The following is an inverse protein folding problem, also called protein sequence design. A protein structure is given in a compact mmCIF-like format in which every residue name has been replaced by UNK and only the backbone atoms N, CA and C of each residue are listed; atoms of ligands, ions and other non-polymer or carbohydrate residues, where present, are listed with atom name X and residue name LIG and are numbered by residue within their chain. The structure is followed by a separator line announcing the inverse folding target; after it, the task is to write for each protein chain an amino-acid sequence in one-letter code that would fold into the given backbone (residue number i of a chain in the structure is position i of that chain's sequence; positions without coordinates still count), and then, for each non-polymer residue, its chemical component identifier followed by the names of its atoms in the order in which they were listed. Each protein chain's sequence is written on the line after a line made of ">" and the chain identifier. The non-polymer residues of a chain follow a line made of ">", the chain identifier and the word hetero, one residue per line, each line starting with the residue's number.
data_IF_849002421894
#
_entry.id   IF_849002421894
#
_cell.length_a   1.000
_cell.length_b   1.000
_cell.length_c   1.000
_cell.angle_alpha   90.00
_cell.angle_beta   90.00
_cell.angle_gamma   90.00
#
_symmetry.space_group_name_H-M   'P 1'
#
loop_
_entity.id
_entity.type
_entity.pdbx_description
1 polymer ?
#
# COMPACT_ATOMS: atom_id res chain seq x y z
N UNK A 1 20.85 16.73 7.99
CA UNK A 1 19.77 18.11 6.77
C UNK A 1 18.35 18.07 7.29
N UNK A 2 17.78 19.17 7.81
CA UNK A 2 15.97 18.59 7.73
C UNK A 2 15.12 18.28 6.56
N UNK A 3 14.54 17.14 7.12
CA UNK A 3 13.72 16.98 5.78
C UNK A 3 12.36 18.12 5.22
N UNK A 4 13.24 18.92 3.98
CA UNK A 4 11.80 20.00 3.79
C UNK A 4 10.30 19.60 3.29
N UNK A 5 9.33 19.89 3.91
CA UNK A 5 8.17 19.52 3.64
C UNK A 5 7.31 20.73 3.26
N UNK A 6 6.49 20.74 1.77
CA UNK A 6 5.52 21.78 1.78
C UNK A 6 3.62 20.94 1.85
N UNK A 7 3.30 21.87 2.78
CA UNK A 7 2.10 21.19 3.23
C UNK A 7 0.78 21.93 2.56
N UNK A 8 0.00 21.18 1.89
CA UNK A 8 -1.39 21.78 0.85
C UNK A 8 -2.50 21.35 1.60
N UNK A 9 -3.21 21.69 1.71
CA UNK A 9 -5.03 22.25 2.21
C UNK A 9 -5.50 23.40 1.98
N UNK A 10 -6.89 23.08 1.18
CA UNK A 10 -7.54 24.64 1.15
C UNK A 10 -7.96 25.06 2.26
N UNK A 11 -8.05 24.72 3.84
CA UNK A 11 -8.24 24.80 4.95
C UNK A 11 -7.00 25.50 6.08
N UNK A 12 -7.04 26.84 5.90
CA UNK A 12 -6.19 27.01 6.41
C UNK A 12 -5.71 26.70 8.33
N UNK A 13 -6.59 26.51 8.77
CA UNK A 13 -6.65 25.80 9.88
C UNK A 13 -6.24 24.42 9.69
N UNK A 14 -5.99 23.43 9.00
CA UNK A 14 -5.86 22.23 8.52
C UNK A 14 -3.82 22.61 8.60
N UNK A 15 -3.80 23.79 7.74
CA UNK A 15 -2.27 23.71 6.87
C UNK A 15 -1.87 24.30 8.46
N UNK A 16 -1.86 24.69 9.54
CA UNK A 16 -1.62 25.09 10.21
C UNK A 16 -1.39 24.00 11.52
N UNK A 17 -2.13 23.09 11.74
CA UNK A 17 -3.03 22.18 12.43
C UNK A 17 -1.65 20.67 11.89
N UNK A 18 -1.20 20.06 10.35
CA UNK A 18 -0.45 19.57 9.74
C UNK A 18 0.95 20.45 10.07
N UNK A 19 1.05 21.71 10.15
CA UNK A 19 3.00 22.32 9.73
C UNK A 19 2.91 21.85 11.60
N UNK A 20 2.47 22.31 12.36
CA UNK A 20 2.51 22.24 13.87
C UNK A 20 2.91 20.73 14.55
N UNK A 21 1.77 20.03 13.70
CA UNK A 21 2.46 18.26 13.99
C UNK A 21 3.89 17.99 14.03
N UNK A 22 4.41 18.39 12.19
CA UNK A 22 5.21 17.80 11.62
C UNK A 22 6.62 18.81 12.39
N UNK A 23 6.66 20.08 12.85
CA UNK A 23 7.34 20.55 13.99
C UNK A 23 7.62 19.97 14.69
N UNK A 24 7.01 18.93 15.49
CA UNK A 24 7.17 18.57 16.84
C UNK A 24 8.34 17.26 16.77
N UNK A 25 8.95 16.84 14.93
CA UNK A 25 9.90 16.75 15.03
C UNK A 25 11.36 17.37 14.22
N UNK A 26 12.10 17.58 15.49
CA UNK A 26 13.56 18.33 15.11
C UNK A 26 13.81 17.62 13.08
N UNK A 27 13.59 16.44 13.01
CA UNK A 27 14.34 16.68 11.63
C UNK A 27 13.65 16.89 10.90
N UNK A 28 12.25 17.62 10.75
CA UNK A 28 11.20 18.20 9.58
C UNK A 28 11.27 19.56 9.80
N UNK A 29 11.22 19.95 8.67
CA UNK A 29 11.34 22.02 8.40
C UNK A 29 10.00 21.88 7.21
N UNK A 30 8.53 22.70 7.87
CA UNK A 30 7.77 22.81 7.08
C UNK A 30 8.42 24.62 6.31
N UNK A 31 8.68 23.95 4.65
CA UNK A 31 9.07 24.87 4.17
C UNK A 31 8.50 26.29 3.77
N UNK A 32 6.87 25.70 3.32
CA UNK A 32 6.24 26.65 2.93
C UNK A 32 4.69 26.17 3.25
N UNK A 33 3.75 26.49 2.89
CA UNK A 33 2.59 25.97 3.02
C UNK A 33 1.73 26.27 1.46
N UNK A 34 0.98 25.69 0.84
CA UNK A 34 -0.19 26.17 -0.08
C UNK A 34 -1.83 25.67 -0.32
N UNK A 35 -2.72 26.35 -1.03
CA UNK A 35 -4.19 25.70 -0.66
C UNK A 35 -4.68 25.57 -1.72
N UNK A 36 -3.81 24.96 -2.82
CA UNK A 36 -4.07 24.15 -3.96
C UNK A 36 -3.41 23.49 -4.41
N UNK A 37 -3.48 22.59 -5.43
CA UNK A 37 -2.67 21.55 -6.16
C UNK A 37 -1.97 22.42 -7.41
N UNK A 38 -2.49 23.69 -8.17
CA UNK A 38 -1.61 24.68 -8.16
C UNK A 38 -0.29 25.47 -8.00
N UNK A 39 -1.07 25.76 -7.12
CA UNK A 39 -0.02 26.37 -5.84
C UNK A 39 1.05 25.47 -5.60
N UNK A 40 0.43 24.22 -4.91
CA UNK A 40 1.51 23.32 -4.82
C UNK A 40 2.32 23.10 -5.97
N UNK A 41 2.10 22.50 -7.00
CA UNK A 41 3.34 22.48 -8.33
C UNK A 41 3.99 23.70 -8.16
N UNK A 42 3.25 25.13 -8.63
CA UNK A 42 4.78 25.94 -8.36
C UNK A 42 5.80 25.94 -7.57
N UNK A 43 5.34 26.08 -6.00
CA UNK A 43 6.03 25.82 -4.90
C UNK A 43 7.25 24.95 -4.87
N UNK A 44 6.69 23.72 -5.21
CA UNK A 44 7.02 22.71 -5.45
C UNK A 44 8.51 22.81 -6.54
N UNK A 45 8.05 23.60 -7.46
CA UNK A 45 9.26 23.71 -8.36
C UNK A 45 10.32 24.85 -7.97
N UNK A 46 9.73 25.74 -6.97
CA UNK A 46 10.46 26.71 -6.51
C UNK A 46 11.36 26.28 -5.23
N UNK A 47 10.95 25.59 -4.46
CA UNK A 47 11.62 25.38 -3.19
C UNK A 47 12.28 24.26 -2.69
N UNK A 48 11.92 23.04 -3.96
CA UNK A 48 12.87 22.07 -4.02
C UNK A 48 12.51 20.77 -2.38
N UNK A 49 10.83 20.55 -2.33
CA UNK A 49 10.94 20.43 -0.92
C UNK A 49 11.42 18.64 -0.64
N UNK A 50 11.45 17.85 -0.14
CA UNK A 50 11.75 16.42 0.01
C UNK A 50 9.95 15.87 0.52
N UNK A 51 9.77 15.87 0.88
CA UNK A 51 8.12 15.72 0.68
C UNK A 51 7.05 16.59 0.44
N UNK A 52 6.19 16.37 -0.43
CA UNK A 52 4.87 16.95 -0.10
C UNK A 52 3.71 16.29 0.44
N UNK A 53 3.35 16.73 1.86
CA UNK A 53 1.73 16.54 2.09
C UNK A 53 0.42 17.14 2.12
N UNK A 54 0.13 16.58 1.34
CA UNK A 54 -1.46 17.22 0.22
C UNK A 54 -2.82 16.87 0.31
N UNK A 55 -3.51 17.45 0.89
CA UNK A 55 -5.06 17.38 0.56
C UNK A 55 -5.44 16.45 -0.99
N UNK A 56 -6.26 15.37 -0.74
CA UNK A 56 -6.95 15.00 -2.12
C UNK A 56 -8.14 15.76 -2.59
N UNK A 57 -8.94 16.32 -1.67
CA UNK A 57 -9.99 16.82 -1.94
C UNK A 57 -10.02 18.76 -1.67
N UNK A 58 -10.14 19.37 -2.87
CA UNK A 58 -9.64 21.03 -2.94
C UNK A 58 -10.85 21.39 -4.06
N UNK A 59 -10.92 22.33 -4.40
CA UNK A 59 -11.16 23.15 -5.14
C UNK A 59 -10.92 22.54 -6.42
N UNK A 60 -10.93 23.27 -7.38
CA UNK A 60 -10.63 23.16 -9.01
C UNK A 60 -9.35 22.17 -9.34
N UNK A 61 -8.39 22.98 -8.75
CA UNK A 61 -7.05 21.93 -8.97
C UNK A 61 -6.91 21.31 -7.24
N UNK A 62 -7.51 19.98 -7.46
CA UNK A 62 -7.32 18.95 -6.10
C UNK A 62 -6.10 17.87 -5.95
N UNK A 63 -6.25 17.22 -4.94
CA UNK A 63 -4.62 16.42 -5.03
C UNK A 63 -4.16 15.76 -5.69
N UNK A 64 -5.40 15.15 -6.78
CA UNK A 64 -4.90 14.44 -8.09
C UNK A 64 -3.92 15.18 -9.29
N UNK A 65 -4.57 16.22 -9.50
CA UNK A 65 -4.53 17.65 -10.23
C UNK A 65 -2.94 17.75 -10.14
N UNK A 66 -2.90 17.82 -8.42
CA UNK A 66 -1.14 18.52 -7.80
C UNK A 66 -0.19 17.43 -8.03
N UNK A 67 -0.96 15.87 -7.54
CA UNK A 67 0.58 15.09 -7.69
C UNK A 67 0.48 14.39 -8.91
N UNK A 68 -0.55 14.79 -10.07
CA UNK A 68 -0.34 14.39 -11.36
C UNK A 68 0.85 15.36 -12.05
N UNK A 69 0.63 16.77 -11.80
CA UNK A 69 1.74 17.61 -12.28
C UNK A 69 2.80 18.28 -11.62
N UNK A 70 3.37 17.50 -10.18
CA UNK A 70 4.47 17.22 -9.80
C UNK A 70 5.79 16.02 -10.24
N UNK A 71 4.70 15.03 -10.40
CA UNK A 71 5.23 13.86 -10.84
C UNK A 71 5.78 13.96 -12.26
N UNK A 72 4.97 14.79 -12.99
CA UNK A 72 5.32 15.00 -14.67
C UNK A 72 6.49 16.27 -14.25
N UNK A 73 6.40 17.02 -13.66
CA UNK A 73 7.58 18.22 -13.85
C UNK A 73 8.28 17.92 -13.08
N UNK A 74 8.64 17.56 -11.83
CA UNK A 74 9.49 17.25 -11.00
C UNK A 74 9.07 16.79 -9.94
N UNK A 75 8.88 15.38 -10.31
CA UNK A 75 8.79 14.21 -9.10
C UNK A 75 9.37 14.34 -7.82
N UNK A 76 8.46 14.28 -6.91
CA UNK A 76 8.46 14.54 -5.76
C UNK A 76 7.42 13.52 -4.84
N UNK A 77 8.38 13.01 -3.70
CA UNK A 77 7.32 11.97 -2.60
C UNK A 77 6.25 12.68 -2.73
N UNK A 78 4.79 12.45 -2.76
CA UNK A 78 4.16 13.12 -2.22
C UNK A 78 3.08 12.07 -1.06
N UNK A 79 2.71 12.39 0.12
CA UNK A 79 1.91 12.08 0.71
C UNK A 79 0.61 12.34 0.97
N UNK A 80 -0.41 11.79 0.86
CA UNK A 80 -1.68 12.23 0.69
C UNK A 80 -2.81 12.65 2.07
N UNK A 81 -3.22 13.59 2.37
CA UNK A 81 -3.77 13.70 3.61
C UNK A 81 -5.62 13.25 2.79
N UNK A 82 -6.24 12.19 3.77
CA UNK A 82 -7.38 11.76 3.19
C UNK A 82 -8.68 12.20 4.45
N UNK A 83 -9.61 12.75 4.15
CA UNK A 83 -10.88 13.13 5.38
C UNK A 83 -11.58 11.48 5.41
N UNK A 84 -11.73 10.93 6.86
CA UNK A 84 -12.93 9.95 7.71
C UNK A 84 -13.92 10.36 6.72
N UNK A 85 -14.83 9.09 6.00
CA UNK A 85 -15.74 9.04 5.57
C UNK A 85 -16.25 8.75 3.78
N UNK A 86 -15.03 9.27 3.05
CA UNK A 86 -15.16 9.19 1.94
C UNK A 86 -15.80 7.89 1.02
N UNK A 87 -16.88 7.81 0.56
CA UNK A 87 -17.71 6.50 0.36
C UNK A 87 -16.39 5.62 -0.90
N UNK A 88 -16.41 7.06 -1.27
CA UNK A 88 -15.15 6.89 -2.91
C UNK A 88 -14.05 6.82 -2.99
N UNK A 89 -13.26 6.23 -2.77
CA UNK A 89 -11.51 6.14 -2.70
C UNK A 89 -11.08 6.11 -3.74
N UNK A 90 -11.67 6.09 -5.07
CA UNK A 90 -11.06 6.20 -5.85
C UNK A 90 -10.09 6.93 -6.52
N UNK A 91 -10.12 8.30 -5.99
CA UNK A 91 -9.23 9.49 -6.08
C UNK A 91 -8.12 9.14 -5.96
N UNK A 92 -8.14 8.42 -4.09
CA UNK A 92 -6.79 8.03 -3.41
C UNK A 92 -6.11 7.01 -4.40
N UNK A 93 -6.81 6.11 -5.28
CA UNK A 93 -5.99 5.20 -5.83
C UNK A 93 -5.60 5.71 -7.03
N UNK A 94 -6.15 6.71 -7.63
CA UNK A 94 -6.42 7.48 -9.03
C UNK A 94 -5.05 8.24 -8.53
N UNK A 95 -4.28 8.75 -7.60
CA UNK A 95 -3.50 9.61 -6.70
C UNK A 95 -1.98 8.61 -6.92
N UNK A 96 -2.34 7.22 -6.09
CA UNK A 96 -1.35 6.58 -5.72
C UNK A 96 -0.63 5.84 -6.94
N UNK A 97 -1.67 5.85 -8.07
CA UNK A 97 -1.31 5.50 -9.91
C UNK A 97 -0.67 6.16 -10.52
N UNK A 98 -0.80 7.90 -10.07
CA UNK A 98 -0.22 8.84 -10.59
C UNK A 98 1.03 9.30 -9.85
N UNK A 99 1.35 8.40 -8.76
CA UNK A 99 2.98 8.38 -8.52
C UNK A 99 3.33 8.78 -6.96
N UNK A 100 1.91 9.04 -6.08
CA UNK A 100 1.59 9.46 -4.88
C UNK A 100 2.06 8.46 -3.80
N UNK A 101 3.11 8.80 -2.73
CA UNK A 101 4.06 7.82 -2.20
C UNK A 101 2.79 6.69 -0.94
N UNK A 102 2.17 7.17 -0.38
CA UNK A 102 0.97 6.78 0.34
C UNK A 102 0.04 7.80 0.74
N UNK A 103 -0.74 7.26 1.63
CA UNK A 103 -1.88 8.42 2.15
C UNK A 103 -1.80 8.26 4.11
N UNK A 104 -2.46 9.17 4.10
CA UNK A 104 -3.01 9.20 5.82
C UNK A 104 -4.44 9.62 6.19
N UNK A 105 -4.74 9.31 7.08
CA UNK A 105 -6.20 9.89 7.96
C UNK A 105 -5.88 11.31 8.00
N UNK A 106 -6.36 12.55 7.80
CA UNK A 106 -6.62 13.99 8.24
C UNK A 106 -6.76 13.83 10.16
N UNK A 107 -5.85 14.58 10.31
CA UNK A 107 -6.36 14.68 12.35
C UNK A 107 -7.64 16.00 12.11
N UNK A 108 -8.19 14.78 13.43
CA UNK A 108 -9.67 15.62 13.09
C UNK A 108 -9.41 15.89 15.18
N UNK A 109 -10.05 16.41 15.41
CA UNK A 109 -10.77 17.28 17.59
C UNK A 109 -11.38 16.11 17.44
N UNK A 110 -12.26 15.12 17.16
CA UNK A 110 -13.32 14.45 17.45
C UNK A 110 -12.29 12.67 17.84
N UNK A 111 -11.16 12.93 17.27
CA UNK A 111 -9.87 11.25 17.86
C UNK A 111 -9.93 11.98 18.91
N UNK A 112 -10.09 10.60 19.48
CA UNK A 112 -9.12 10.56 21.27
C UNK A 112 -7.50 9.91 21.20
N UNK A 113 -7.18 9.95 20.23
CA UNK A 113 -6.12 9.35 19.53
C UNK A 113 -5.32 10.39 18.59
N UNK A 114 -5.36 11.77 18.36
CA UNK A 114 -4.64 12.39 17.86
C UNK A 114 -3.04 12.17 18.17
N UNK A 115 -2.58 12.14 19.06
CA UNK A 115 -1.29 12.00 19.13
C UNK A 115 -0.73 10.63 18.18
N UNK A 116 -1.51 9.23 18.05
CA UNK A 116 -1.25 8.58 17.30
C UNK A 116 -1.24 8.77 15.76
N UNK A 117 -2.00 9.63 15.11
CA UNK A 117 -2.16 10.27 13.93
C UNK A 117 -0.75 11.00 13.87
N UNK A 118 -0.12 11.59 14.78
CA UNK A 118 0.85 12.64 14.95
C UNK A 118 2.14 11.46 14.38
N UNK A 119 2.22 11.10 15.52
CA UNK A 119 3.70 9.78 15.24
C UNK A 119 3.49 9.22 13.71
N UNK A 120 2.02 8.70 13.24
CA UNK A 120 1.70 8.27 12.09
C UNK A 120 2.54 9.36 11.06
N UNK A 121 1.99 10.10 10.67
CA UNK A 121 2.42 11.15 10.01
C UNK A 121 3.80 11.60 9.74
N UNK A 122 4.46 11.55 10.48
CA UNK A 122 6.06 12.24 11.12
C UNK A 122 6.70 10.98 10.39
N UNK A 123 6.12 9.95 11.24
CA UNK A 123 6.85 8.39 10.66
C UNK A 123 6.40 8.63 8.96
N UNK A 124 5.80 8.79 7.97
CA UNK A 124 5.16 8.93 6.84
C UNK A 124 6.03 9.34 6.02
N UNK A 125 6.40 11.04 6.77
CA UNK A 125 7.07 11.93 6.11
C UNK A 125 8.37 11.29 5.86
N UNK A 126 8.72 10.95 7.05
CA UNK A 126 10.30 10.23 6.97
C UNK A 126 10.74 8.85 6.02
N UNK A 127 9.55 8.39 5.99
CA UNK A 127 9.65 6.83 4.92
C UNK A 127 9.77 7.96 3.34
N UNK A 128 9.05 8.66 3.16
CA UNK A 128 8.70 9.62 2.03
C UNK A 128 9.82 9.93 1.68
N UNK A 129 10.61 10.88 2.25
CA UNK A 129 11.59 11.61 2.22
C UNK A 129 13.08 10.61 1.65
N UNK A 130 12.63 9.19 2.11
CA UNK A 130 14.10 7.96 1.75
C UNK A 130 13.28 7.41 0.46
N UNK A 131 12.30 7.73 0.09
CA UNK A 131 11.54 7.20 -1.16
C UNK A 131 12.59 6.69 -2.37
N UNK A 132 12.61 5.87 -3.25
CA UNK A 132 13.39 5.87 -4.07
C UNK A 132 12.31 6.44 -5.87
N UNK A 133 12.27 7.92 -5.96
CA UNK A 133 11.49 8.13 -6.90
C UNK A 133 11.61 7.91 -8.03
N UNK A 134 12.95 6.81 -8.72
CA UNK A 134 13.07 5.93 -9.68
C UNK A 134 11.92 5.10 -9.69
N UNK A 135 11.12 4.58 -8.83
CA UNK A 135 10.62 3.19 -8.57
C UNK A 135 9.18 4.17 -8.46
N UNK A 136 8.50 5.42 -8.09
CA UNK A 136 7.22 5.54 -7.99
C UNK A 136 7.30 6.54 -9.70
N UNK A 137 7.50 7.10 -10.23
CA UNK A 137 7.33 7.49 -11.41
C UNK A 137 7.94 6.92 -12.90
N UNK A 138 7.25 7.01 -13.70
CA UNK A 138 7.12 6.13 -14.89
C UNK A 138 7.54 4.72 -15.57
N UNK A 139 7.35 3.92 -14.49
CA UNK A 139 7.14 2.90 -15.64
C UNK A 139 5.79 2.62 -16.03
N UNK A 140 5.75 2.43 -17.68
CA UNK A 140 4.45 2.09 -18.26
C UNK A 140 4.32 0.90 -17.77
N UNK A 141 3.69 0.67 -16.48
CA UNK A 141 3.31 -0.97 -16.56
C UNK A 141 2.57 -2.02 -17.36
N UNK A 142 3.26 -2.48 -18.34
CA UNK A 142 2.74 -3.26 -19.20
C UNK A 142 2.93 -4.59 -18.50
N UNK A 143 1.54 -5.69 -18.94
CA UNK A 143 1.41 -6.48 -18.11
C UNK A 143 2.43 -7.47 -18.85
N UNK A 144 2.90 -8.80 -18.31
CA UNK A 144 3.91 -9.21 -18.87
C UNK A 144 3.18 -10.45 -19.95
N UNK A 145 3.55 -9.83 -21.05
CA UNK A 145 2.67 -10.80 -22.49
C UNK A 145 3.83 -12.05 -23.05
N UNK A 146 5.02 -12.40 -22.10
CA UNK A 146 5.54 -12.97 -22.18
C UNK A 146 4.96 -14.91 -21.92
N UNK A 147 4.68 -15.67 -22.75
CA UNK A 147 4.82 -17.06 -22.18
C UNK A 147 6.16 -17.74 -20.99
N UNK A 148 6.32 -18.26 -19.98
CA UNK A 148 7.21 -18.50 -19.28
C UNK A 148 7.28 -20.35 -19.36
N UNK A 149 8.46 -21.08 -19.47
CA UNK A 149 8.42 -22.61 -19.21
C UNK A 149 8.61 -22.74 -17.63
N UNK A 150 7.33 -23.56 -17.33
CA UNK A 150 7.56 -24.27 -16.09
C UNK A 150 8.13 -25.45 -15.91
N UNK A 151 9.21 -26.00 -14.87
CA UNK A 151 9.23 -27.38 -15.18
C UNK A 151 7.83 -28.18 -14.49
N UNK A 152 7.74 -29.25 -14.80
CA UNK A 152 6.30 -30.26 -14.51
C UNK A 152 6.51 -30.14 -12.96
N UNK A 153 7.65 -30.02 -11.96
CA UNK A 153 7.74 -30.30 -10.99
C UNK A 153 8.19 -28.45 -10.02
N UNK A 154 7.15 -27.87 -10.07
CA UNK A 154 7.76 -26.71 -9.33
C UNK A 154 8.45 -26.97 -8.06
N UNK A 155 9.28 -26.55 -7.82
CA UNK A 155 10.10 -26.73 -5.66
C UNK A 155 9.01 -25.90 -5.17
N UNK A 156 8.27 -25.11 -5.49
CA UNK A 156 6.86 -24.41 -4.50
C UNK A 156 5.79 -24.50 -5.06
N UNK A 157 4.53 -24.68 -4.35
CA UNK A 157 3.31 -24.33 -4.76
C UNK A 157 2.41 -23.60 -4.21
N UNK A 158 3.16 -22.52 -3.70
CA UNK A 158 2.40 -21.00 -3.50
C UNK A 158 3.81 -19.93 -2.92
N UNK A 159 2.91 -18.57 -3.50
CA UNK A 159 3.15 -17.47 -3.53
C UNK A 159 2.46 -16.64 -2.16
N UNK A 160 2.87 -16.36 -0.68
CA UNK A 160 2.01 -15.29 -0.02
C UNK A 160 3.17 -13.97 -0.05
N UNK A 161 2.61 -12.53 -0.34
CA UNK A 161 2.77 -11.39 -0.21
C UNK A 161 2.55 -10.61 0.86
N UNK A 162 3.59 -9.74 1.67
CA UNK A 162 3.17 -8.81 2.24
C UNK A 162 3.31 -7.71 2.08
N UNK A 163 2.61 -6.62 2.44
CA UNK A 163 2.89 -5.49 2.04
C UNK A 163 2.58 -4.04 2.92
N UNK A 164 2.68 -3.03 3.03
CA UNK A 164 2.25 -2.06 3.64
C UNK A 164 2.27 -0.10 3.53
N UNK A 165 3.16 0.85 3.56
CA UNK A 165 3.35 1.68 3.56
C UNK A 165 4.18 2.00 1.88
N UNK A 166 3.84 2.10 0.98
CA UNK A 166 4.21 2.02 -0.50
C UNK A 166 3.97 0.54 -0.84
N UNK A 167 3.64 -0.03 -0.47
CA UNK A 167 3.23 -1.46 -0.80
C UNK A 167 2.06 -1.77 -1.83
N UNK A 168 0.91 -0.34 -2.18
CA UNK A 168 0.12 -0.54 -3.49
C UNK A 168 0.95 -0.79 -4.93
N UNK A 169 1.69 0.24 -5.00
CA UNK A 169 2.85 -0.11 -5.96
C UNK A 169 4.05 -0.81 -6.12
N UNK A 170 4.23 -1.09 -5.10
CA UNK A 170 5.22 -2.76 -4.64
C UNK A 170 4.55 -3.31 -5.52
N UNK A 171 3.15 -3.77 -5.15
CA UNK A 171 2.48 -4.93 -5.78
C UNK A 171 2.43 -4.59 -6.98
N UNK A 172 1.93 -3.49 -7.17
CA UNK A 172 1.70 -3.37 -9.09
C UNK A 172 3.19 -3.72 -9.85
N UNK A 173 4.18 -3.22 -9.52
CA UNK A 173 5.05 -4.02 -9.91
C UNK A 173 5.51 -4.89 -10.45
N UNK A 174 5.29 -5.88 -8.91
CA UNK A 174 5.24 -7.45 -8.88
C UNK A 174 4.26 -8.10 -9.81
N UNK A 175 3.05 -7.70 -9.62
CA UNK A 175 2.08 -8.26 -10.24
C UNK A 175 2.20 -8.31 -12.17
N UNK A 176 2.18 -7.09 -12.61
CA UNK A 176 2.49 -6.76 -14.00
C UNK A 176 3.82 -7.78 -14.10
N UNK A 177 4.66 -8.17 -13.80
CA UNK A 177 5.47 -8.44 -14.01
C UNK A 177 5.21 -10.44 -14.08
N UNK A 178 4.92 -10.90 -13.33
CA UNK A 178 4.30 -12.30 -13.20
C UNK A 178 3.50 -12.27 -14.94
N UNK A 179 3.79 -13.77 -15.10
CA UNK A 179 3.00 -14.21 -16.56
C UNK A 179 1.62 -15.07 -15.74
N UNK A 180 1.31 -15.07 -17.11
CA UNK A 180 -0.58 -15.18 -16.95
C UNK A 180 -0.54 -16.75 -17.06
N UNK A 181 0.48 -18.04 -17.16
CA UNK A 181 0.28 -19.08 -17.17
C UNK A 181 0.83 -19.65 -15.57
N UNK A 182 1.26 -18.32 -15.01
CA UNK A 182 1.64 -19.40 -13.14
C UNK A 182 1.10 -20.41 -12.80
N UNK A 183 1.56 -21.42 -12.41
CA UNK A 183 0.74 -22.98 -11.83
C UNK A 183 0.65 -22.64 -10.40
N UNK A 184 0.53 -21.56 -10.11
CA UNK A 184 0.33 -21.95 -8.36
C UNK A 184 -0.20 -20.47 -7.73
N UNK A 185 -1.08 -20.52 -6.39
CA UNK A 185 -2.06 -19.08 -6.46
C UNK A 185 -0.71 -18.39 -5.57
N UNK A 186 -1.18 -17.09 -5.20
CA UNK A 186 -0.75 -16.01 -5.09
C UNK A 186 -1.47 -15.23 -4.13
N UNK A 187 -1.14 -15.17 -3.22
CA UNK A 187 -1.86 -14.83 -1.65
C UNK A 187 -1.27 -13.25 -1.00
N UNK A 188 -1.95 -12.48 -0.96
CA UNK A 188 -1.45 -10.54 -0.65
C UNK A 188 -2.51 -10.47 0.54
N UNK A 189 -1.50 -10.02 1.50
CA UNK A 189 -1.96 -8.94 2.62
C UNK A 189 -1.37 -7.78 2.39
N UNK A 190 -2.14 -6.74 1.84
CA UNK A 190 -1.94 -5.11 1.75
C UNK A 190 -2.36 -4.27 2.95
N UNK A 191 -2.08 -3.49 4.10
CA UNK A 191 -2.41 -3.10 5.00
C UNK A 191 -2.73 -2.12 4.18
N UNK A 192 -4.43 -2.50 4.05
CA UNK A 192 -5.50 -1.29 3.62
C UNK A 192 -6.67 -1.05 4.69
N UNK A 193 -7.70 -0.12 4.55
CA UNK A 193 -8.72 -0.39 4.94
C UNK A 193 -9.43 -0.84 4.03
N UNK A 194 -10.68 -2.18 4.27
CA UNK A 194 -11.69 -2.68 3.34
C UNK A 194 -12.15 -2.08 2.37
N UNK A 195 -12.53 -0.84 2.26
CA UNK A 195 -13.39 0.02 1.07
C UNK A 195 -12.51 0.17 0.35
N UNK A 196 -10.91 0.04 0.53
CA UNK A 196 -10.10 0.38 -0.73
C UNK A 196 -10.26 -1.09 -1.44
N UNK A 197 -9.87 -2.07 -1.32
CA UNK A 197 -9.94 -3.45 -1.27
C UNK A 197 -10.57 -3.80 -3.31
N UNK A 198 -11.16 -3.37 -3.07
CA UNK A 198 -12.56 -3.34 -4.37
C UNK A 198 -12.04 -3.17 -5.14
N UNK A 199 -11.72 -1.41 -5.44
CA UNK A 199 -11.08 -0.27 -6.44
C UNK A 199 -9.12 -1.18 -6.47
N UNK A 200 -8.69 -1.25 -5.62
CA UNK A 200 -7.43 -2.16 -5.93
C UNK A 200 -7.34 -3.40 -6.02
N UNK A 201 -8.35 -4.24 -6.40
CA UNK A 201 -8.43 -5.45 -6.99
C UNK A 201 -9.07 -5.33 -8.92
N UNK A 202 -9.61 -4.41 -8.84
CA UNK A 202 -10.12 -4.35 -10.10
C UNK A 202 -8.95 -3.41 -10.84
N UNK A 203 -8.29 -2.41 -10.19
CA UNK A 203 -6.69 -2.31 -10.88
C UNK A 203 -5.98 -3.06 -11.20
N UNK A 204 -5.40 -4.12 -9.77
CA UNK A 204 -4.48 -4.91 -10.22
C UNK A 204 -4.75 -6.15 -11.35
N UNK A 205 -5.94 -6.17 -11.49
CA UNK A 205 -6.72 -7.26 -12.81
C UNK A 205 -6.55 -7.21 -13.72
N UNK A 206 -6.26 -5.09 -13.70
CA UNK A 206 -5.99 -4.56 -15.14
C UNK A 206 -4.36 -4.35 -16.10
N UNK A 207 -3.57 -4.62 -14.78
CA UNK A 207 -2.04 -4.85 -15.22
C UNK A 207 -1.75 -6.03 -14.95
N UNK A 208 -2.23 -7.42 -14.66
CA UNK A 208 -1.72 -8.55 -14.84
C UNK A 208 -1.95 -9.03 -15.51
N UNK A 209 -1.74 -10.62 -15.63
CA UNK A 209 -2.06 -10.83 -16.51
C UNK A 209 -2.90 -12.37 -16.20
N UNK A 210 -2.48 -12.64 -14.85
CA UNK A 210 -2.95 -13.25 -13.83
C UNK A 210 -4.76 -12.65 -12.98
N UNK A 211 -5.64 -13.13 -12.89
CA UNK A 211 -7.10 -12.93 -12.27
C UNK A 211 -6.45 -12.67 -10.84
N UNK A 212 -7.04 -11.46 -10.48
CA UNK A 212 -6.54 -10.96 -9.29
C UNK A 212 -8.55 -11.02 -8.36
N UNK A 213 -8.14 -11.50 -7.25
CA UNK A 213 -9.31 -11.47 -6.57
C UNK A 213 -9.59 -11.17 -5.52
N UNK A 214 -10.83 -10.39 -4.90
CA UNK A 214 -10.54 -10.32 -3.52
C UNK A 214 -10.76 -11.95 -2.53
N UNK A 215 -10.30 -11.96 -1.29
CA UNK A 215 -10.70 -13.34 -0.70
C UNK A 215 -11.95 -13.41 -0.46
N UNK A 216 -12.54 -14.79 -0.37
CA UNK A 216 -14.20 -14.73 -0.10
C UNK A 216 -14.01 -16.42 0.45
N UNK A 217 -14.64 -16.33 1.52
CA UNK A 217 -14.86 -17.62 2.50
C UNK A 217 -15.12 -18.52 1.82
N UNK A 218 -14.37 -20.01 1.89
CA UNK A 218 -14.76 -21.06 1.22
C UNK A 218 -14.11 -20.96 -0.22
N UNK A 219 -14.03 -19.90 -0.49
CA UNK A 219 -13.49 -19.88 -2.03
C UNK A 219 -11.69 -20.77 -2.40
N UNK A 220 -11.78 -21.78 -3.36
CA UNK A 220 -11.22 -22.67 -3.46
C UNK A 220 -9.52 -21.34 -3.97
N UNK A 221 -8.63 -21.76 -3.55
CA UNK A 221 -6.79 -21.37 -3.74
C UNK A 221 -6.77 -22.35 -5.02
N UNK A 222 -6.97 -21.76 -5.99
CA UNK A 222 -6.67 -22.38 -7.67
C UNK A 222 -5.00 -21.87 -7.88
N UNK A 223 -4.36 -22.34 -9.04
CA UNK A 223 -3.70 -21.97 -9.86
C UNK A 223 -3.68 -20.72 -10.39
N UNK A 224 -3.09 -20.07 -10.73
CA UNK A 224 -2.80 -18.65 -11.50
C UNK A 224 -4.24 -17.68 -11.54
N UNK A 225 -4.47 -17.74 -9.52
CA UNK A 225 -5.16 -16.91 -8.99
C UNK A 225 -4.54 -15.88 -8.37
N UNK A 226 -4.25 -14.61 -8.02
CA UNK A 226 -3.91 -13.70 -6.90
C UNK A 226 -5.00 -13.28 -6.02
N UNK A 227 -5.09 -13.78 -5.12
CA UNK A 227 -6.17 -13.60 -4.03
C UNK A 227 -5.94 -12.15 -3.06
N UNK A 228 -6.49 -11.23 -2.76
CA UNK A 228 -6.08 -10.06 -1.95
C UNK A 228 -6.95 -10.53 -0.51
N UNK A 229 -6.79 -9.81 0.39
CA UNK A 229 -6.94 -9.75 1.82
C UNK A 229 -8.16 -8.82 1.56
N UNK A 230 -9.02 -8.86 2.19
CA UNK A 230 -10.27 -7.93 2.31
C UNK A 230 -10.08 -6.79 3.85
N UNK A 231 -9.14 -6.63 4.14
CA UNK A 231 -8.93 -5.56 5.30
C UNK A 231 -9.56 -5.21 6.44
N UNK A 232 -10.31 -6.08 6.83
CA UNK A 232 -11.33 -6.20 7.84
C UNK A 232 -11.07 -7.52 8.78
N UNK A 233 -10.77 -8.21 8.35
CA UNK A 233 -10.20 -9.60 9.52
C UNK A 233 -8.85 -10.30 9.09
N UNK A 234 -8.81 -11.27 9.74
CA UNK A 234 -7.20 -11.72 8.94
C UNK A 234 -7.37 -13.06 7.80
N UNK A 235 -7.74 -12.84 6.98
CA UNK A 235 -7.16 -13.82 6.12
C UNK A 235 -6.30 -14.48 6.07
N UNK A 236 -6.78 -15.86 6.08
CA UNK A 236 -5.52 -17.13 6.40
C UNK A 236 -6.40 -18.53 5.18
N UNK A 237 -5.29 -19.25 4.93
CA UNK A 237 -5.18 -20.56 4.23
C UNK A 237 -5.64 -21.48 5.18
N UNK A 238 -6.73 -22.95 4.45
CA UNK A 238 -6.83 -24.24 5.14
C UNK A 238 -7.11 -25.22 4.08
N UNK A 239 -7.20 -26.43 4.75
CA UNK A 239 -7.59 -27.17 4.45
C UNK A 239 -9.01 -27.61 4.91
N UNK A 240 -9.97 -27.81 3.92
CA UNK A 240 -11.43 -28.21 3.90
C UNK A 240 -11.49 -28.93 4.34
N UNK A 241 -12.87 -30.08 4.49
CA UNK A 241 -12.99 -31.62 4.72
C UNK A 241 -12.60 -32.20 3.83
N UNK A 242 -12.78 -31.71 2.76
CA UNK A 242 -12.20 -32.95 1.56
C UNK A 242 -10.52 -32.72 0.95
N UNK A 243 -10.06 -31.41 2.05
CA UNK A 243 -8.38 -32.21 2.00
C UNK A 243 -8.37 -30.75 0.56
N UNK A 244 -8.88 -30.19 0.14
CA UNK A 244 -8.97 -28.97 -0.82
C UNK A 244 -8.49 -27.38 -0.14
N UNK A 245 -7.49 -26.85 -0.64
CA UNK A 245 -7.30 -25.62 0.21
C UNK A 245 -8.23 -24.15 -0.21
N UNK A 246 -8.91 -24.07 0.43
CA UNK A 246 -9.15 -22.74 0.79
C UNK A 246 -9.64 -21.70 1.53
N UNK A 247 -9.77 -20.55 1.21
CA UNK A 247 -9.17 -18.87 1.87
C UNK A 247 -10.31 -19.51 3.62
N UNK A 248 -9.85 -18.47 4.37
CA UNK A 248 -10.89 -18.42 5.84
C UNK A 248 -10.43 -17.05 6.41
N UNK A 249 -10.78 -17.14 7.32
CA UNK A 249 -10.28 -15.75 8.51
C UNK A 249 -11.16 -16.38 10.06
N UNK A 250 -10.01 -15.52 10.37
CA UNK A 250 -10.02 -15.71 11.57
C UNK A 250 -10.09 -14.15 12.83
N UNK A 251 -9.68 -14.35 13.86
CA UNK A 251 -9.18 -12.63 14.66
C UNK A 251 -7.98 -13.53 15.31
N UNK A 252 -7.17 -13.95 15.36
CA UNK A 252 -5.94 -14.23 16.02
C UNK A 252 -4.97 -12.42 15.84
N UNK A 253 -4.87 -12.65 16.85
CA UNK A 253 -4.11 -11.07 17.18
C UNK A 253 -3.25 -11.31 17.02
N UNK A 254 -2.39 -10.39 16.57
CA UNK A 254 -0.81 -10.09 16.68
C UNK A 254 -0.36 -8.84 17.22
N UNK A 255 0.63 -8.79 18.03
CA UNK A 255 1.11 -7.56 18.80
C UNK A 255 1.34 -7.13 18.02
N UNK A 256 1.98 -6.90 16.85
CA UNK A 256 2.40 -5.97 15.63
C UNK A 256 1.68 -5.44 15.03
N UNK A 257 0.12 -5.67 14.34
CA UNK A 257 -0.69 -5.45 13.83
C UNK A 257 -2.53 -6.01 13.92
N UNK A 258 -3.86 -5.24 13.37
CA UNK A 258 -4.80 -6.00 14.13
C UNK A 258 -5.63 -6.87 12.82
N UNK A 259 -6.02 -5.94 11.64
CA UNK A 259 -6.43 -6.79 10.99
C UNK A 259 -6.61 -5.85 9.23
N UNK A 260 -5.88 -6.33 8.42
CA UNK A 260 -5.69 -7.77 7.99
C UNK A 260 -3.86 -7.76 8.43
N UNK A 261 -3.84 -8.96 9.14
CA UNK A 261 -2.19 -9.26 8.98
C UNK A 261 -1.56 -9.71 8.50
N UNK A 262 -0.12 -9.75 7.89
CA UNK A 262 0.70 -10.12 7.14
C UNK A 262 0.79 -11.08 8.28
N UNK A 263 1.14 -11.51 9.10
CA UNK A 263 1.47 -12.70 10.03
C UNK A 263 0.42 -13.52 9.81
N UNK A 264 -0.81 -13.47 10.14
CA UNK A 264 -1.67 -14.30 10.11
C UNK A 264 -2.11 -15.35 8.56
N UNK A 265 -1.77 -14.38 7.33
CA UNK A 265 -1.76 -14.91 6.19
C UNK A 265 -0.43 -16.11 6.18
N UNK A 266 0.38 -15.26 6.21
CA UNK A 266 2.07 -16.17 6.20
C UNK A 266 2.00 -17.34 7.06
N UNK A 267 1.32 -17.42 7.94
CA UNK A 267 1.66 -18.73 8.95
C UNK A 267 0.93 -19.79 8.96
N UNK A 268 -0.09 -19.54 8.33
CA UNK A 268 -1.50 -20.17 7.66
C UNK A 268 -1.14 -20.89 6.02
N UNK A 269 -0.64 -20.33 5.29
CA UNK A 269 0.03 -20.57 3.63
C UNK A 269 1.40 -21.45 4.51
N UNK A 270 2.30 -21.08 5.49
CA UNK A 270 3.50 -21.95 5.88
C UNK A 270 2.84 -23.44 6.62
N UNK A 271 2.00 -23.33 7.21
CA UNK A 271 1.01 -24.13 7.59
C UNK A 271 0.52 -25.07 6.97
N UNK A 272 0.14 -24.61 5.77
CA UNK A 272 -0.80 -25.69 4.33
C UNK A 272 0.39 -26.05 3.48
N UNK A 273 1.34 -25.46 2.74
CA UNK A 273 2.31 -25.70 2.06
C UNK A 273 2.93 -26.39 2.29
N UNK A 274 3.90 -26.09 4.02
CA UNK A 274 5.48 -26.20 4.61
C UNK A 274 6.29 -25.52 3.52
N UNK A 275 7.42 -26.38 3.24
CA UNK A 275 9.19 -26.19 2.71
C UNK A 275 8.45 -25.54 0.90
N UNK A 276 7.18 -25.84 0.66
CA UNK A 276 6.94 -25.41 -0.36
C UNK A 276 6.04 -24.36 -0.88
N UNK A 277 6.60 -23.33 -0.03
CA UNK A 277 5.82 -21.52 0.24
C UNK A 277 7.10 -20.65 -0.06
N UNK A 278 6.98 -19.17 -0.93
CA UNK A 278 7.61 -18.27 -1.26
C UNK A 278 7.00 -17.62 -0.63
N UNK A 279 7.84 -16.79 0.56
CA UNK A 279 7.13 -15.94 1.14
C UNK A 279 8.07 -14.42 0.74
N UNK A 280 7.18 -13.35 0.74
CA UNK A 280 8.12 -12.23 -0.18
C UNK A 280 6.98 -11.00 0.88
N UNK A 281 8.14 -10.15 1.53
CA UNK A 281 7.60 -8.90 2.20
C UNK A 281 8.19 -8.11 1.79
N UNK A 282 7.62 -6.94 1.04
CA UNK A 282 7.63 -5.47 0.42
C UNK A 282 7.49 -4.49 1.17
N UNK A 283 7.68 -3.04 0.74
CA UNK A 283 7.82 -1.86 1.76
C UNK A 283 6.22 -2.07 2.51
N UNK A 284 6.60 -1.68 3.64
CA UNK A 284 6.04 -1.19 4.87
C UNK A 284 6.65 -1.26 6.46
N UNK A 285 5.66 0.14 6.99
CA UNK A 285 6.06 0.25 8.58
C UNK A 285 5.63 -0.69 9.41
N UNK A 286 6.83 -0.85 10.49
CA UNK A 286 6.10 -1.99 11.30
C UNK A 286 7.35 -3.13 11.30
N UNK A 287 6.67 -4.12 11.93
CA UNK A 287 7.33 -5.67 11.66
C UNK A 287 6.39 -6.99 11.90
N UNK A 288 5.11 -6.37 11.39
CA UNK A 288 4.17 -7.33 10.66
C UNK A 288 4.50 -8.08 9.24
N UNK A 289 4.41 -9.20 9.32
CA UNK A 289 5.16 -10.49 8.59
C UNK A 289 7.07 -10.69 8.82
N UNK A 290 7.18 -10.33 9.59
CA UNK A 290 8.68 -10.97 9.91
C UNK A 290 8.31 -12.02 10.99
N UNK A 291 7.43 -12.82 11.69
CA UNK A 291 7.02 -13.64 12.35
C UNK A 291 6.63 -14.44 10.93
N UNK A 292 5.85 -14.11 9.82
CA UNK A 292 5.44 -15.08 8.83
C UNK A 292 6.08 -15.76 7.94
N UNK A 293 7.43 -14.64 7.94
CA UNK A 293 8.65 -15.33 7.39
C UNK A 293 9.31 -15.90 7.49
N UNK A 294 10.10 -15.50 9.17
CA UNK A 294 10.66 -17.05 10.12
C UNK A 294 9.81 -17.81 9.89
N UNK A 295 8.75 -17.92 10.05
CA UNK A 295 7.43 -19.19 10.07
C UNK A 295 8.06 -20.03 9.06
N UNK A 296 7.53 -19.03 7.28
CA UNK A 296 7.72 -19.77 6.49
C UNK A 296 9.44 -20.68 6.25
N UNK A 297 10.71 -20.09 6.92
CA UNK A 297 11.72 -20.31 7.00
C UNK A 297 12.12 -21.20 7.92
N UNK A 298 11.24 -21.78 8.45
CA UNK A 298 11.35 -22.75 9.67
C UNK A 298 11.16 -23.92 8.94
N UNK A 299 10.16 -23.91 7.98
CA UNK A 299 9.09 -24.85 7.45
C UNK A 299 9.86 -25.21 5.88
N UNK A 300 10.34 -24.34 5.61
CA UNK A 300 11.78 -25.32 4.58
C UNK A 300 12.15 -23.85 3.85
#
# INVERSE_FOLDING_TARGET
>A
MAIKVLVVDDSAVMRLLVSDILQHSESIKVVDTASNGKEAVKKTLELNPDVVVMDMIMGQYDGLYGVTQIMKQKPTPVLLLSSLGNTDLSPILKALHAGAFDYINKPSKNNTKIRDIEQKLIRKVILASKADLSKLGRQQINPNTHHHTFSDSLPYDAIVIGSSTGGPSAIETVLAKLPGNLTIPVFIAQHMPENFVPSFVQRLNKISALEVVMGKRDMKATPGLVIIAPGNKNMIVRKNRTGEIVISFNNKHFKEFNNPSINALMDSVAEVYGKKTIGVILTGMGKDGAHGVKKIKETG
#
